data_IF_596232948958
#
_entry.id   IF_596232948958
#
_cell.length_a   1.000
_cell.length_b   1.000
_cell.length_c   1.000
_cell.angle_alpha   90.00
_cell.angle_beta   90.00
_cell.angle_gamma   90.00
#
_symmetry.space_group_name_H-M   'P 1'
#
loop_
_entity.id
_entity.type
_entity.pdbx_description
1 polymer ?
#
# COMPACT_ATOMS: atom_id res chain seq x y z
N UNK A 1 24.68 -2.02 14.66
CA UNK A 1 24.15 -1.50 13.87
C UNK A 1 24.86 -1.12 12.01
N UNK A 2 24.30 -1.05 10.95
CA UNK A 2 24.78 -1.61 9.69
C UNK A 2 25.57 -0.38 9.41
N UNK A 3 26.66 0.28 9.32
CA UNK A 3 27.04 1.70 8.25
C UNK A 3 26.63 1.13 7.08
N UNK A 4 25.85 0.40 6.20
CA UNK A 4 25.57 0.29 4.98
C UNK A 4 23.74 0.23 4.79
N UNK A 5 22.97 0.27 6.21
CA UNK A 5 21.46 0.39 6.18
C UNK A 5 21.17 1.49 5.18
N UNK A 6 21.61 3.07 4.96
CA UNK A 6 21.46 3.98 4.14
C UNK A 6 21.09 3.37 2.33
N UNK A 7 21.97 2.00 1.97
CA UNK A 7 22.10 1.50 0.83
C UNK A 7 21.31 0.13 0.35
N UNK A 8 20.55 -0.09 1.67
CA UNK A 8 19.41 -0.72 0.95
C UNK A 8 18.44 -1.03 0.18
N UNK A 9 17.85 -1.70 -0.28
CA UNK A 9 16.43 -2.05 -0.83
C UNK A 9 15.52 -1.60 0.38
N UNK A 10 14.76 -0.27 -0.58
CA UNK A 10 13.85 0.33 0.06
C UNK A 10 12.56 -0.13 -0.71
N UNK A 11 11.24 -0.12 0.07
CA UNK A 11 9.88 -0.26 -0.78
C UNK A 11 9.08 0.60 -0.76
N UNK A 12 8.95 1.09 0.69
CA UNK A 12 7.94 1.94 0.64
C UNK A 12 8.36 2.89 1.52
N UNK A 13 8.00 4.39 1.69
CA UNK A 13 8.27 5.72 2.73
C UNK A 13 6.97 6.18 3.17
N UNK A 14 6.76 6.85 4.29
CA UNK A 14 5.85 7.38 4.61
C UNK A 14 6.01 8.66 5.58
N UNK A 15 5.17 9.47 6.11
CA UNK A 15 5.63 10.66 6.96
C UNK A 15 4.72 9.92 8.10
N UNK A 16 6.02 10.65 9.38
CA UNK A 16 5.02 10.68 10.76
C UNK A 16 5.24 11.57 11.40
N UNK A 17 4.58 12.49 10.82
CA UNK A 17 4.37 14.03 11.47
C UNK A 17 5.45 14.87 10.63
N UNK A 18 6.59 14.95 11.51
CA UNK A 18 7.47 16.03 10.06
C UNK A 18 8.69 14.76 10.09
N UNK A 19 9.03 13.68 10.90
CA UNK A 19 9.68 12.75 11.13
C UNK A 19 9.07 11.99 9.21
N UNK A 20 9.86 11.11 8.27
CA UNK A 20 10.08 10.32 7.42
C UNK A 20 10.86 8.92 8.11
N UNK A 21 9.79 7.96 7.40
CA UNK A 21 9.98 6.16 7.96
C UNK A 21 9.82 5.69 6.67
N UNK A 22 10.81 4.76 6.45
CA UNK A 22 11.33 3.98 5.09
C UNK A 22 11.34 2.69 5.63
N UNK A 23 10.72 2.03 4.83
CA UNK A 23 10.99 0.07 5.47
C UNK A 23 11.25 -0.50 3.64
N UNK A 24 11.84 -1.82 4.14
CA UNK A 24 12.35 -2.63 3.16
C UNK A 24 12.84 -3.70 3.71
N UNK A 25 14.25 -4.19 2.67
CA UNK A 25 14.32 -5.71 2.76
C UNK A 25 15.00 -6.30 3.87
N UNK A 26 15.14 -7.46 4.24
CA UNK A 26 15.29 -7.84 5.72
C UNK A 26 14.76 -7.35 7.03
N UNK A 27 13.73 -6.85 7.12
CA UNK A 27 13.34 -6.14 8.15
C UNK A 27 13.59 -4.74 8.27
N UNK A 28 14.10 -3.96 7.23
CA UNK A 28 14.99 -2.65 7.34
C UNK A 28 14.34 -1.06 7.51
N UNK A 29 13.90 -0.61 8.58
CA UNK A 29 13.10 0.14 9.13
C UNK A 29 14.25 1.33 8.98
N UNK A 30 14.24 3.06 8.43
CA UNK A 30 14.81 3.85 8.34
C UNK A 30 13.88 5.12 8.77
N UNK A 31 14.65 6.04 9.59
CA UNK A 31 14.33 6.93 10.25
C UNK A 31 14.82 8.81 10.05
N UNK A 32 14.08 9.60 9.54
CA UNK A 32 14.71 10.78 9.40
C UNK A 32 14.04 12.19 10.05
N UNK A 33 14.66 12.77 10.40
CA UNK A 33 14.29 13.54 11.39
C UNK A 33 14.48 15.47 11.01
N UNK A 34 14.44 15.47 9.61
CA UNK A 34 15.05 16.25 9.03
C UNK A 34 15.02 16.38 7.34
N UNK A 35 13.75 16.03 7.25
CA UNK A 35 12.92 15.61 5.74
C UNK A 35 14.10 14.97 4.31
N UNK A 36 14.39 14.12 5.27
CA UNK A 36 15.89 13.25 4.20
C UNK A 36 16.83 13.48 4.04
N UNK A 37 17.26 14.08 4.43
CA UNK A 37 18.82 14.79 4.86
C UNK A 37 19.88 13.79 5.42
N UNK A 38 19.54 13.24 6.47
CA UNK A 38 19.83 12.50 7.09
C UNK A 38 19.24 11.29 7.73
N UNK A 39 19.50 10.02 7.44
CA UNK A 39 18.78 8.68 8.17
C UNK A 39 19.46 7.70 9.38
N UNK A 40 18.66 7.25 10.03
CA UNK A 40 18.99 6.19 11.07
C UNK A 40 18.19 5.18 11.03
N UNK A 41 19.12 3.72 11.13
CA UNK A 41 18.54 2.61 11.02
C UNK A 41 17.70 2.61 12.51
N UNK A 42 16.50 1.52 12.69
CA UNK A 42 15.99 1.65 13.95
C UNK A 42 16.09 -0.15 14.29
N UNK A 43 15.51 -0.60 15.28
CA UNK A 43 15.33 -1.93 15.49
C UNK A 43 14.27 -2.86 14.67
N UNK A 44 14.37 -3.41 14.38
CA UNK A 44 12.86 -4.14 14.02
C UNK A 44 12.98 -5.67 14.85
N UNK A 45 11.50 -6.17 14.98
CA UNK A 45 11.28 -7.37 15.27
C UNK A 45 11.22 -8.37 14.51
N UNK A 46 11.34 -8.23 13.33
CA UNK A 46 11.85 -9.06 11.94
C UNK A 46 13.34 -9.24 11.49
N UNK A 47 13.13 -9.86 10.12
CA UNK A 47 13.91 -10.13 9.16
C UNK A 47 13.42 -10.15 8.14
N UNK A 48 12.51 -10.38 7.76
CA UNK A 48 11.49 -10.60 6.49
C UNK A 48 11.26 -9.27 5.82
N UNK A 49 10.62 -9.50 4.66
CA UNK A 49 11.00 -7.86 3.91
C UNK A 49 10.15 -7.28 4.62
N UNK A 50 9.87 -5.73 4.35
CA UNK A 50 8.72 -5.23 4.53
C UNK A 50 8.13 -4.54 3.21
N UNK A 51 6.92 -4.35 3.32
CA UNK A 51 6.50 -4.16 1.49
C UNK A 51 5.81 -2.72 1.64
N UNK A 52 5.28 -2.52 2.71
CA UNK A 52 4.35 -1.08 2.52
C UNK A 52 4.32 -0.48 4.03
N UNK A 53 3.94 0.89 4.76
CA UNK A 53 4.11 1.55 6.02
C UNK A 53 3.40 2.48 5.75
N UNK A 54 2.63 2.82 6.73
CA UNK A 54 1.80 4.16 6.68
C UNK A 54 1.63 4.48 8.36
N UNK A 55 1.57 6.03 8.63
CA UNK A 55 1.10 6.31 10.08
C UNK A 55 -0.14 7.26 10.06
N UNK A 56 -1.14 6.52 10.82
CA UNK A 56 -2.62 7.52 10.84
C UNK A 56 -2.35 8.74 12.01
N UNK A 57 -1.46 8.72 12.86
CA UNK A 57 -1.02 9.74 12.85
C UNK A 57 0.50 10.03 13.47
N UNK A 58 0.63 11.07 14.10
CA UNK A 58 2.28 11.19 14.07
C UNK A 58 2.97 10.14 14.95
N UNK A 59 2.19 9.40 15.91
CA UNK A 59 3.14 8.83 17.00
C UNK A 59 2.58 7.02 16.58
N UNK A 60 1.43 6.84 16.11
CA UNK A 60 0.56 5.14 15.26
C UNK A 60 0.95 5.35 14.18
N UNK A 61 2.06 4.39 13.93
CA UNK A 61 2.55 3.58 12.67
C UNK A 61 2.47 2.29 12.48
N UNK A 62 1.96 1.68 11.39
CA UNK A 62 1.89 0.16 10.78
C UNK A 62 2.97 0.04 10.01
N UNK A 63 3.26 -1.28 10.24
CA UNK A 63 4.14 -1.54 8.34
C UNK A 63 3.95 -3.15 8.22
N UNK A 64 3.67 -3.77 7.08
CA UNK A 64 3.14 -4.93 6.59
C UNK A 64 4.29 -5.43 5.91
N UNK A 65 4.41 -6.89 5.60
CA UNK A 65 5.44 -7.82 4.44
C UNK A 65 4.98 -8.82 4.78
N UNK A 66 6.14 -9.32 3.95
CA UNK A 66 6.11 -11.21 3.85
C UNK A 66 6.04 -11.93 4.96
N UNK A 67 5.81 -13.07 4.64
CA UNK A 67 5.26 -14.02 5.83
C UNK A 67 3.97 -13.48 6.84
N UNK A 68 3.27 -12.40 6.04
CA UNK A 68 2.14 -12.42 6.66
C UNK A 68 2.24 -11.47 7.90
N UNK A 69 3.00 -10.31 8.10
CA UNK A 69 3.96 -9.99 9.31
C UNK A 69 2.86 -8.53 9.04
N UNK A 70 2.59 -8.53 10.50
CA UNK A 70 1.61 -6.72 10.67
C UNK A 70 2.74 -6.20 11.87
N UNK A 71 3.41 -4.92 11.74
CA UNK A 71 3.75 -4.69 12.67
C UNK A 71 3.38 -3.12 13.07
N UNK A 72 3.44 -2.51 14.46
CA UNK A 72 2.73 -1.59 15.01
C UNK A 72 4.00 -0.88 15.68
N UNK A 73 4.37 0.61 15.38
CA UNK A 73 4.61 1.42 15.96
C UNK A 73 3.98 2.50 16.93
N UNK A 74 4.07 2.78 18.16
CA UNK A 74 3.40 3.64 18.89
C UNK A 74 3.96 5.47 19.29
N UNK A 75 5.48 5.49 18.91
CA UNK A 75 6.49 6.66 18.81
C UNK A 75 6.82 7.18 17.50
N UNK A 76 6.18 7.12 16.73
CA UNK A 76 6.56 7.49 15.43
C UNK A 76 7.66 6.72 14.89
N UNK A 77 7.27 5.45 14.79
CA UNK A 77 8.34 4.74 14.24
C UNK A 77 9.62 4.41 15.29
N UNK A 78 9.82 4.73 16.21
CA UNK A 78 11.17 4.62 17.23
C UNK A 78 11.32 3.35 17.61
N UNK A 79 10.48 2.69 17.73
CA UNK A 79 10.39 1.14 18.14
C UNK A 79 9.33 0.44 17.66
N UNK A 80 8.99 -0.90 17.24
CA UNK A 80 7.81 -1.78 16.59
C UNK A 80 7.98 -2.66 17.15
N UNK A 81 6.78 -3.47 17.40
CA UNK A 81 6.34 -4.32 17.92
C UNK A 81 5.63 -5.38 16.67
N UNK A 82 5.60 -6.65 16.96
CA UNK A 82 5.03 -7.73 15.69
C UNK A 82 3.39 -7.98 16.18
N UNK A 83 2.41 -7.41 15.57
CA UNK A 83 1.03 -7.63 16.04
C UNK A 83 0.51 -9.00 15.36
N UNK A 84 0.88 -9.50 13.70
CA UNK A 84 0.36 -10.73 13.51
C UNK A 84 1.44 -10.87 12.48
N UNK A 85 1.71 -12.13 12.40
CA UNK A 85 2.28 -12.98 11.27
C UNK A 85 1.28 -14.07 10.72
N UNK A 86 1.74 -15.00 9.75
CA UNK A 86 1.14 -15.48 8.58
C UNK A 86 0.80 -17.16 9.18
N UNK A 87 1.68 -17.25 10.38
CA UNK A 87 0.63 -18.13 10.93
C UNK A 87 -0.61 -18.00 11.85
N UNK A 88 -0.33 -16.67 12.17
CA UNK A 88 -1.42 -15.98 13.63
C UNK A 88 -2.79 -15.77 12.78
N UNK A 89 -2.21 -15.14 11.13
CA UNK A 89 -3.37 -15.20 10.32
C UNK A 89 -4.14 -16.56 9.66
N UNK A 90 -3.30 -17.45 9.48
CA UNK A 90 -3.87 -18.40 9.12
C UNK A 90 -4.66 -19.28 10.62
N UNK A 91 -4.72 -19.33 11.88
CA UNK A 91 -5.42 -19.84 12.98
C UNK A 91 -6.60 -19.00 12.90
N UNK A 92 -6.14 -17.84 12.66
CA UNK A 92 -7.65 -16.91 12.55
C UNK A 92 -8.66 -16.76 11.13
N UNK A 93 -7.80 -17.19 10.61
CA UNK A 93 -8.79 -17.30 9.53
C UNK A 93 -9.63 -19.22 9.84
N UNK A 94 -9.23 -19.82 9.97
CA UNK A 94 -9.64 -21.34 10.75
C UNK A 94 -10.31 -21.14 11.53
N UNK A 95 -10.55 -20.08 12.41
CA UNK A 95 -11.11 -20.07 13.83
C UNK A 95 -12.46 -19.10 13.51
N UNK A 96 -12.20 -18.13 12.44
CA UNK A 96 -13.31 -17.85 11.74
C UNK A 96 -14.15 -18.32 10.62
N UNK A 97 -13.57 -19.71 9.79
CA UNK A 97 -14.77 -20.47 9.13
C UNK A 97 -15.16 -21.13 10.47
N UNK A 98 -14.53 -21.82 11.32
CA UNK A 98 -15.14 -22.95 12.45
C UNK A 98 -16.43 -21.83 12.62
N UNK A 99 -16.51 -20.73 12.94
CA UNK A 99 -17.41 -20.17 13.95
C UNK A 99 -18.57 -19.52 12.74
N UNK A 100 -18.31 -19.68 11.38
CA UNK A 100 -19.33 -19.37 9.96
C UNK A 100 -20.09 -21.14 10.76
N UNK A 101 -19.24 -21.99 10.44
CA UNK A 101 -19.51 -23.36 10.28
C UNK A 101 -20.82 -23.63 11.19
N UNK A 102 -20.38 -23.24 12.53
CA UNK A 102 -21.25 -23.16 13.55
C UNK A 102 -22.28 -22.69 13.71
N UNK A 103 -22.63 -21.04 12.89
CA UNK A 103 -23.99 -20.38 12.95
C UNK A 103 -24.48 -20.49 11.52
N UNK A 104 -23.84 -21.30 10.39
CA UNK A 104 -24.94 -22.16 9.83
C UNK A 104 -24.66 -20.94 8.60
N UNK A 105 -23.90 -19.83 8.72
CA UNK A 105 -23.42 -19.26 7.46
C UNK A 105 -23.27 -19.49 5.86
N UNK A 106 -24.00 -18.88 5.09
CA UNK A 106 -23.96 -19.71 3.46
C UNK A 106 -22.87 -19.73 3.00
N UNK A 107 -21.81 -19.28 2.94
CA UNK A 107 -20.29 -19.10 2.49
C UNK A 107 -19.34 -19.72 4.02
N UNK A 108 -20.07 -20.59 4.55
CA UNK A 108 -19.43 -21.13 5.32
C UNK A 108 -18.32 -22.41 4.90
N UNK A 109 -18.94 -23.00 4.20
CA UNK A 109 -17.99 -24.18 3.77
C UNK A 109 -16.58 -23.42 2.46
N UNK A 110 -16.45 -22.66 1.88
CA UNK A 110 -15.59 -21.93 1.37
C UNK A 110 -15.39 -21.25 1.91
N UNK A 111 -15.31 -20.17 2.76
CA UNK A 111 -14.41 -20.06 4.21
C UNK A 111 -13.47 -20.76 4.66
N UNK A 112 -14.24 -22.39 5.00
CA UNK A 112 -13.30 -23.15 5.39
C UNK A 112 -12.10 -23.67 4.50
N UNK A 113 -12.82 -24.14 3.24
CA UNK A 113 -11.72 -24.35 2.23
C UNK A 113 -10.78 -23.53 1.76
N UNK A 114 -10.95 -22.03 2.08
CA UNK A 114 -10.18 -20.90 2.14
C UNK A 114 -9.07 -21.09 2.91
N UNK A 115 -9.20 -21.46 4.42
CA UNK A 115 -8.60 -21.34 5.67
C UNK A 115 -7.58 -22.65 6.09
N UNK A 116 -8.20 -23.99 5.07
CA UNK A 116 -7.63 -24.70 5.19
C UNK A 116 -6.36 -24.71 3.98
N UNK A 117 -6.77 -24.22 2.55
CA UNK A 117 -5.82 -23.76 1.85
C UNK A 117 -4.13 -23.00 2.32
N UNK A 118 -4.97 -21.85 2.97
CA UNK A 118 -4.35 -20.98 3.90
C UNK A 118 -3.35 -21.78 4.73
N UNK A 119 -3.48 -22.39 5.43
CA UNK A 119 -2.93 -22.80 6.61
C UNK A 119 -1.71 -24.10 5.61
N UNK A 120 -2.23 -24.99 5.27
CA UNK A 120 -1.33 -25.84 4.51
C UNK A 120 -0.41 -25.42 3.59
N UNK A 121 -0.75 -23.93 2.69
CA UNK A 121 0.48 -23.44 2.17
C UNK A 121 1.21 -22.68 2.83
N UNK A 122 1.11 -22.56 3.95
CA UNK A 122 2.20 -22.02 4.84
C UNK A 122 2.32 -20.67 4.97
N UNK A 123 2.94 -19.72 6.30
CA UNK A 123 2.81 -18.42 6.50
C UNK A 123 3.66 -17.87 5.87
N UNK A 124 3.81 -17.89 4.20
CA UNK A 124 4.75 -17.19 3.26
C UNK A 124 3.89 -16.20 2.32
N UNK A 125 2.64 -15.91 2.57
CA UNK A 125 2.27 -15.01 2.08
C UNK A 125 2.37 -13.82 2.50
N UNK A 126 2.91 -13.16 1.77
CA UNK A 126 3.15 -11.32 1.77
C UNK A 126 1.44 -10.43 1.81
N UNK A 127 1.54 -9.60 2.97
CA UNK A 127 0.76 -8.39 2.90
C UNK A 127 1.20 -7.45 1.96
N UNK A 128 0.71 -6.60 1.12
CA UNK A 128 1.64 -5.89 0.09
C UNK A 128 1.18 -4.67 0.26
N UNK A 129 -0.01 -3.96 0.98
CA UNK A 129 -0.59 -3.00 0.79
C UNK A 129 -1.36 -3.06 2.51
N UNK A 130 -1.67 -1.62 3.20
CA UNK A 130 -2.57 -0.92 4.11
C UNK A 130 -2.55 0.01 4.00
N UNK A 131 -4.39 -0.14 4.90
CA UNK A 131 -4.80 1.89 4.94
C UNK A 131 -5.19 1.85 6.23
N UNK A 132 -4.50 2.72 7.11
CA UNK A 132 -5.04 2.91 8.59
C UNK A 132 -6.07 4.18 8.37
N UNK A 133 -7.01 4.23 8.52
CA UNK A 133 -8.02 5.62 8.72
C UNK A 133 -7.47 6.33 9.84
N UNK A 134 -7.71 5.71 10.78
CA UNK A 134 -7.06 6.18 12.44
C UNK A 134 -6.30 5.43 12.98
N UNK A 135 -5.92 6.00 14.62
CA UNK A 135 -5.11 5.04 15.73
C UNK A 135 -5.59 3.64 15.67
N UNK A 136 -7.11 3.34 15.34
CA UNK A 136 -7.64 2.04 15.55
C UNK A 136 -8.74 1.21 14.14
N UNK A 137 -8.70 2.12 13.11
CA UNK A 137 -9.18 1.23 12.27
C UNK A 137 -8.53 1.17 11.36
N UNK A 138 -7.97 -0.35 10.86
CA UNK A 138 -6.64 -0.49 9.55
C UNK A 138 -7.56 -1.64 8.93
N UNK A 139 -7.12 -1.59 7.41
CA UNK A 139 -7.46 -2.81 6.52
C UNK A 139 -5.77 -2.93 5.85
N UNK A 140 -5.26 -4.87 6.28
CA UNK A 140 -4.25 -5.07 5.69
C UNK A 140 -4.83 -5.86 4.15
N UNK A 141 -4.07 -5.97 3.07
CA UNK A 141 -4.55 -6.32 1.86
C UNK A 141 -3.22 -7.25 1.21
N UNK A 142 -3.09 -8.12 0.33
CA UNK A 142 -1.94 -8.90 0.18
C UNK A 142 -2.41 -9.85 -1.04
N UNK A 143 -1.38 -10.64 -1.03
CA UNK A 143 -1.04 -12.20 -1.83
C UNK A 143 -2.50 -12.90 -2.01
N UNK A 144 -2.75 -13.41 -2.75
CA UNK A 144 -3.82 -14.73 -2.96
C UNK A 144 -5.63 -14.42 -2.15
N UNK A 145 -5.32 -12.68 -2.36
CA UNK A 145 -6.62 -12.19 -2.02
C UNK A 145 -6.82 -11.61 -0.57
N UNK A 146 -5.45 -12.35 0.27
CA UNK A 146 -5.36 -12.11 1.78
C UNK A 146 -6.22 -10.64 2.41
N UNK A 147 -7.44 -10.58 2.87
CA UNK A 147 -7.34 -9.41 3.51
C UNK A 147 -7.96 -9.73 4.94
N UNK A 148 -7.01 -8.65 5.90
CA UNK A 148 -7.66 -8.65 7.50
C UNK A 148 -7.99 -6.97 7.95
N UNK A 149 -8.89 -7.10 8.95
CA UNK A 149 -9.14 -5.86 9.45
C UNK A 149 -9.00 -5.83 10.39
N UNK A 150 -9.08 -4.93 11.49
CA UNK A 150 -8.84 -4.42 12.94
C UNK A 150 -9.63 -3.09 13.00
N UNK A 151 -10.53 -2.90 14.37
CA UNK A 151 -10.77 -1.64 14.88
C UNK A 151 -10.83 -1.28 16.21
N UNK A 152 -9.14 -2.09 16.64
CA UNK A 152 -8.88 -1.65 17.91
C UNK A 152 -7.14 -1.24 17.82
N UNK A 153 -6.62 -0.46 16.82
CA UNK A 153 -5.72 -0.47 16.07
C UNK A 153 -4.34 -1.95 15.84
N UNK A 154 -4.72 -3.16 15.68
CA UNK A 154 -4.43 -4.79 15.69
C UNK A 154 -3.87 -5.08 17.19
N UNK A 155 -4.18 -4.72 17.94
CA UNK A 155 -4.57 -5.18 19.58
C UNK A 155 -5.70 -6.83 18.68
N UNK A 156 -6.45 -6.75 17.65
CA UNK A 156 -7.49 -7.84 17.38
C UNK A 156 -7.14 -7.92 15.76
N UNK A 157 -7.04 -8.90 14.64
CA UNK A 157 -7.42 -8.61 13.45
C UNK A 157 -8.17 -9.77 13.05
N UNK A 158 -9.23 -9.48 11.86
CA UNK A 158 -10.23 -10.37 11.81
C UNK A 158 -9.95 -10.67 10.49
N UNK A 159 -9.92 -11.98 9.45
CA UNK A 159 -10.25 -12.10 8.16
C UNK A 159 -11.13 -11.42 7.67
N UNK A 160 -10.98 -11.09 6.87
CA UNK A 160 -12.35 -10.28 5.45
C UNK A 160 -12.17 -11.03 4.08
N UNK A 161 -11.58 -11.85 3.82
CA UNK A 161 -11.44 -11.96 2.57
C UNK A 161 -13.10 -12.78 1.79
N UNK A 162 -13.70 -13.24 2.92
CA UNK A 162 -15.53 -13.54 2.56
C UNK A 162 -16.00 -11.89 1.95
N UNK A 163 -15.62 -10.78 2.47
CA UNK A 163 -16.40 -10.14 2.21
C UNK A 163 -16.14 -9.22 0.38
N UNK A 164 -15.23 -10.14 -0.52
CA UNK A 164 -14.91 -9.57 -1.62
C UNK A 164 -14.85 -10.93 -2.37
N UNK A 165 -15.92 -10.57 -3.49
CA UNK A 165 -16.01 -11.27 -4.65
C UNK A 165 -14.05 -11.26 -5.39
N UNK A 166 -13.94 -13.07 -4.92
CA UNK A 166 -12.39 -13.47 -5.31
C UNK A 166 -12.44 -14.45 -5.55
N UNK A 167 -12.98 -15.53 -6.25
CA UNK A 167 -12.88 -17.02 -6.22
C UNK A 167 -11.71 -17.58 -6.88
N UNK A 168 -10.95 -16.75 -7.16
CA UNK A 168 -9.61 -16.65 -7.87
C UNK A 168 -8.57 -16.70 -7.77
N UNK A 169 -8.39 -15.81 -6.17
CA UNK A 169 -7.41 -15.58 -5.01
C UNK A 169 -6.19 -14.97 -5.76
N UNK A 170 -7.02 -13.74 -6.57
CA UNK A 170 -6.30 -12.84 -7.11
C UNK A 170 -5.59 -11.54 -6.53
N UNK A 171 -4.48 -11.47 -6.61
CA UNK A 171 -3.70 -10.77 -5.58
C UNK A 171 -4.31 -9.32 -5.40
N UNK A 172 -4.05 -8.76 -4.06
CA UNK A 172 -4.83 -7.00 -3.64
C UNK A 172 -3.16 -6.39 -3.88
N UNK A 173 -3.16 -5.12 -4.64
CA UNK A 173 -1.74 -4.72 -4.17
C UNK A 173 -1.64 -3.19 -3.71
N UNK A 174 -2.95 -2.85 -4.02
CA UNK A 174 -3.71 -1.49 -2.93
C UNK A 174 -4.91 -1.34 -2.41
N UNK A 175 -5.00 -0.29 -1.33
CA UNK A 175 -6.09 -0.58 -0.68
C UNK A 175 -5.61 1.29 -0.09
N UNK A 176 -7.14 1.58 -0.11
CA UNK A 176 -6.69 3.04 0.19
C UNK A 176 -8.04 3.21 0.29
N UNK A 177 -9.10 4.39 1.52
CA UNK A 177 -10.14 4.83 1.73
C UNK A 177 -10.48 5.95 1.14
N UNK A 178 -11.40 6.80 0.76
CA UNK A 178 -11.66 7.73 0.88
C UNK A 178 -13.27 8.16 1.95
N UNK A 179 -13.46 9.23 2.55
CA UNK A 179 -14.30 9.30 3.14
C UNK A 179 -14.75 7.90 4.01
N UNK A 180 -16.34 7.05 3.61
CA UNK A 180 -16.69 5.91 4.47
C UNK A 180 -16.20 4.91 3.06
N UNK A 181 -15.64 5.01 2.55
CA UNK A 181 -15.42 4.50 0.79
C UNK A 181 -14.03 3.79 1.01
N UNK A 182 -14.09 1.97 1.13
CA UNK A 182 -12.43 1.55 1.43
C UNK A 182 -12.63 0.87 -0.34
N UNK A 183 -11.62 1.01 -1.17
CA UNK A 183 -11.10 0.53 -2.32
C UNK A 183 -10.00 -0.12 -1.90
N UNK A 184 -10.11 -1.11 -3.41
CA UNK A 184 -8.83 -2.26 -3.46
C UNK A 184 -8.98 -2.10 -4.95
N UNK A 185 -7.20 -2.34 -5.61
CA UNK A 185 -7.09 -2.57 -6.43
C UNK A 185 -6.38 -3.85 -7.12
N UNK A 186 -5.68 -4.73 -8.14
CA UNK A 186 -4.91 -5.86 -7.98
C UNK A 186 -4.69 -6.35 -9.36
N UNK A 187 -4.77 -7.72 -9.52
CA UNK A 187 -4.66 -8.62 -11.00
C UNK A 187 -6.11 -8.37 -11.40
N UNK A 188 -5.55 -8.71 -13.33
CA UNK A 188 -6.48 -8.79 -14.05
C UNK A 188 -7.43 -7.59 -13.65
N UNK A 189 -7.02 -6.26 -13.77
CA UNK A 189 -8.07 -5.26 -13.42
C UNK A 189 -8.71 -5.26 -12.10
N UNK A 190 -8.39 -5.67 -11.38
CA UNK A 190 -9.03 -6.21 -10.37
C UNK A 190 -9.45 -4.55 -9.72
N UNK A 191 -10.77 -4.65 -9.20
CA UNK A 191 -11.00 -3.11 -8.74
C UNK A 191 -12.40 -3.01 -7.76
N UNK A 192 -12.48 -2.96 -6.84
CA UNK A 192 -13.41 -3.59 -6.18
C UNK A 192 -13.72 -1.85 -4.92
N UNK A 193 -15.00 -1.68 -4.68
CA UNK A 193 -15.03 -0.86 -3.08
C UNK A 193 -16.17 -1.18 -2.25
N UNK A 194 -16.26 -0.90 -1.12
CA UNK A 194 -17.09 -1.03 -0.15
C UNK A 194 -17.22 0.30 0.65
N UNK A 195 -19.10 0.43 0.29
CA UNK A 195 -19.40 1.37 1.18
C UNK A 195 -20.00 1.75 2.49
N UNK A 196 -18.58 1.90 3.67
CA UNK A 196 -18.91 1.84 4.92
C UNK A 196 -18.14 0.85 5.69
N UNK A 197 -18.07 0.26 6.55
CA UNK A 197 -16.83 -0.17 7.74
C UNK A 197 -17.99 -1.66 7.46
N UNK A 198 -17.30 -3.02 7.65
CA UNK A 198 -18.13 -4.28 7.55
C UNK A 198 -19.03 -4.48 6.52
N UNK A 199 -19.03 -3.81 5.13
CA UNK A 199 -19.89 -4.21 3.99
C UNK A 199 -19.05 -4.54 2.99
N UNK A 200 -19.51 -5.69 2.16
CA UNK A 200 -18.87 -6.13 0.89
C UNK A 200 -18.44 -5.40 0.49
N UNK A 201 -17.37 -5.66 -0.29
CA UNK A 201 -16.76 -5.22 -1.44
C UNK A 201 -17.44 -5.39 -2.88
N UNK A 202 -18.32 -4.69 -3.61
CA UNK A 202 -18.54 -4.52 -4.92
C UNK A 202 -17.25 -4.64 -6.15
N UNK A 203 -17.79 -5.36 -7.07
CA UNK A 203 -16.83 -5.45 -7.81
C UNK A 203 -17.04 -4.06 -8.99
N UNK A 204 -15.99 -3.43 -9.82
CA UNK A 204 -15.88 -2.63 -10.25
C UNK A 204 -15.59 -2.83 -11.94
N UNK A 205 -16.22 -2.83 -12.91
CA UNK A 205 -15.67 -3.02 -14.10
C UNK A 205 -14.98 -1.74 -14.59
N UNK A 206 -13.44 -2.65 -14.42
CA UNK A 206 -12.07 -1.44 -15.80
C UNK A 206 -12.00 -1.82 -17.30
N UNK A 207 -12.18 -0.65 -17.57
CA UNK A 207 -11.42 -1.13 -19.38
C UNK A 207 -10.17 -1.79 -19.49
N UNK A 208 -9.61 -2.22 -18.55
CA UNK A 208 -8.27 -2.92 -18.80
C UNK A 208 -8.37 -4.21 -18.01
N UNK A 209 -7.32 -5.01 -18.38
CA UNK A 209 -7.10 -6.36 -18.11
C UNK A 209 -6.08 -6.20 -17.53
N UNK A 210 -5.29 -5.88 -17.38
CA UNK A 210 -3.87 -5.93 -16.75
C UNK A 210 -3.90 -5.72 -14.97
N UNK A 211 -3.11 -6.20 -14.24
CA UNK A 211 -2.18 -5.51 -13.02
C UNK A 211 -2.94 -4.03 -12.69
N UNK A 212 -3.65 -3.49 -11.65
CA UNK A 212 -3.51 -2.07 -11.29
C UNK A 212 -2.34 -2.36 -9.96
N UNK A 213 -1.42 -1.50 -9.94
CA UNK A 213 -0.92 -1.42 -8.36
C UNK A 213 -0.93 -0.54 -7.67
N UNK A 214 -1.17 0.95 -8.06
CA UNK A 214 -1.19 1.65 -7.34
C UNK A 214 -2.74 2.16 -7.78
N UNK A 215 -3.36 3.20 -7.05
CA UNK A 215 -4.45 4.09 -6.91
C UNK A 215 -4.16 5.61 -6.19
N UNK A 216 -4.70 6.48 -6.62
CA UNK A 216 -5.09 8.08 -6.10
C UNK A 216 -6.35 8.75 -5.70
N UNK A 217 -6.41 9.22 -5.15
CA UNK A 217 -7.71 10.18 -4.96
C UNK A 217 -7.23 11.35 -5.04
N UNK A 218 -7.71 12.36 -5.80
CA UNK A 218 -7.87 13.81 -6.05
C UNK A 218 -8.93 14.21 -5.46
N UNK A 219 -9.65 15.92 -6.03
CA UNK A 219 -10.54 16.76 -5.39
C UNK A 219 -11.75 16.11 -6.51
N UNK A 220 -12.63 16.08 -5.81
CA UNK A 220 -14.19 16.25 -7.01
C UNK A 220 -14.51 15.10 -7.19
N UNK A 221 -14.40 13.50 -6.94
CA UNK A 221 -14.85 12.39 -7.13
C UNK A 221 -13.37 11.27 -8.04
N UNK A 222 -12.54 12.36 -8.09
CA UNK A 222 -11.44 12.09 -9.40
C UNK A 222 -10.80 10.32 -8.05
N UNK A 223 -10.42 9.43 -9.18
CA UNK A 223 -9.88 8.43 -9.08
C UNK A 223 -8.95 8.17 -10.22
N UNK A 224 -7.57 7.81 -9.70
CA UNK A 224 -6.44 7.26 -10.83
C UNK A 224 -5.93 5.84 -10.36
N UNK A 225 -6.11 5.29 -11.61
CA UNK A 225 -5.33 4.10 -11.17
C UNK A 225 -4.50 3.26 -12.31
N UNK A 226 -3.05 2.83 -11.30
CA UNK A 226 -2.23 2.68 -12.18
C UNK A 226 -1.48 1.57 -11.93
N UNK A 227 -0.83 1.11 -13.42
CA UNK A 227 -0.94 -0.86 -13.41
C UNK A 227 0.52 -0.93 -14.65
N UNK A 228 0.33 -1.86 -14.76
CA UNK A 228 1.00 -2.74 -15.71
C UNK A 228 1.01 -2.10 -17.34
N UNK A 229 2.66 -2.44 -17.42
CA UNK A 229 2.95 -1.60 -18.76
C UNK A 229 2.84 -0.31 -19.40
N UNK A 230 2.62 0.17 -18.41
CA UNK A 230 2.41 1.86 -18.66
C UNK A 230 1.03 2.30 -18.50
N UNK A 231 -0.01 1.68 -18.18
CA UNK A 231 -1.55 2.00 -18.07
C UNK A 231 -1.22 2.74 -16.48
N UNK A 232 -2.24 3.79 -16.96
CA UNK A 232 -2.74 4.85 -16.36
C UNK A 232 -4.24 5.08 -16.57
N UNK A 233 -5.27 5.16 -15.57
CA UNK A 233 -6.30 5.58 -16.21
C UNK A 233 -6.80 6.47 -15.07
N UNK A 234 -7.97 7.77 -15.61
CA UNK A 234 -8.60 8.70 -14.60
C UNK A 234 -10.08 8.55 -14.77
N UNK A 235 -10.80 8.35 -13.37
CA UNK A 235 -12.21 8.45 -13.37
C UNK A 235 -12.19 9.70 -13.23
N UNK A 236 -13.60 10.65 -13.22
CA UNK A 236 -13.63 11.92 -12.53
C UNK A 236 -15.10 11.93 -12.08
N UNK A 237 -15.45 10.50 -12.08
CA UNK A 237 -17.25 10.48 -11.50
C UNK A 237 -17.94 9.22 -10.37
N UNK A 238 -16.45 9.26 -9.72
CA UNK A 238 -16.37 8.14 -8.45
C UNK A 238 -16.02 6.97 -9.04
N UNK A 239 -15.46 6.27 -9.87
CA UNK A 239 -15.10 4.87 -10.64
C UNK A 239 -16.60 4.46 -11.62
N UNK A 240 -17.10 5.32 -11.99
CA UNK A 240 -18.69 4.92 -13.38
C UNK A 240 -17.86 4.94 -14.65
N UNK A 241 -16.68 6.03 -14.49
CA UNK A 241 -16.24 5.81 -16.13
C UNK A 241 -14.59 5.65 -16.20
N UNK A 242 -14.17 5.33 -16.78
CA UNK A 242 -12.26 5.78 -16.79
C UNK A 242 -11.83 6.29 -18.69
N UNK A 243 -11.28 7.01 -18.11
CA UNK A 243 -10.52 7.80 -19.33
C UNK A 243 -9.14 7.21 -19.39
N UNK A 244 -8.30 6.55 -20.33
CA UNK A 244 -6.89 6.09 -20.53
C UNK A 244 -5.77 7.59 -20.56
N UNK A 245 -5.11 7.42 -20.14
CA UNK A 245 -3.92 8.37 -19.75
C UNK A 245 -2.78 8.11 -20.71
N UNK A 246 -2.41 9.49 -21.48
CA UNK A 246 -0.85 8.83 -22.65
C UNK A 246 0.15 9.13 -21.61
N UNK A 247 0.35 8.08 -21.72
CA UNK A 247 1.93 8.17 -20.36
C UNK A 247 2.93 7.65 -21.27
N UNK A 248 4.45 8.27 -21.42
CA UNK A 248 5.40 8.28 -22.29
C UNK A 248 6.28 7.18 -22.52
N UNK A 249 6.25 6.32 -21.30
CA UNK A 249 6.83 4.76 -21.17
C UNK A 249 6.22 3.65 -20.92
N UNK A 250 6.66 2.36 -21.49
CA UNK A 250 5.28 1.36 -21.39
C UNK A 250 6.23 0.25 -19.94
N UNK A 251 6.92 1.39 -19.36
CA UNK A 251 7.36 0.69 -17.97
C UNK A 251 6.06 1.08 -16.60
N UNK A 252 5.92 -0.46 -16.44
CA UNK A 252 4.74 -0.16 -15.30
C UNK A 252 4.56 0.46 -14.36
N UNK A 253 3.88 1.19 -13.79
CA UNK A 253 3.42 2.77 -12.60
C UNK A 253 3.19 1.55 -11.48
N UNK A 254 4.08 1.49 -10.79
CA UNK A 254 4.19 0.92 -9.32
C UNK A 254 3.71 1.78 -8.16
N UNK A 255 3.48 3.05 -7.85
CA UNK A 255 3.73 3.24 -6.74
C UNK A 255 2.67 5.27 -7.31
N UNK A 256 2.05 5.60 -6.52
CA UNK A 256 1.40 7.21 -7.08
C UNK A 256 1.37 8.14 -5.12
N UNK A 257 2.10 9.19 -6.06
CA UNK A 257 1.64 10.05 -4.41
C UNK A 257 0.71 11.62 -5.01
N UNK A 258 -0.02 12.13 -4.21
CA UNK A 258 -1.06 12.66 -4.17
C UNK A 258 0.00 14.39 -3.47
N UNK A 259 0.46 15.38 -4.31
CA UNK A 259 0.68 16.70 -4.20
C UNK A 259 -0.16 17.22 -2.90
N UNK A 260 0.27 18.73 -2.65
CA UNK A 260 -0.52 19.59 -1.40
C UNK A 260 -1.26 20.32 -2.71
N UNK A 261 -0.77 20.44 -4.18
CA UNK A 261 -1.90 21.44 -5.46
C UNK A 261 -2.52 20.16 -5.81
N UNK A 262 -2.90 19.33 -5.21
CA UNK A 262 -3.47 18.54 -5.98
C UNK A 262 -3.34 17.24 -6.74
N UNK A 263 -2.20 17.50 -7.90
CA UNK A 263 -1.55 16.80 -8.80
C UNK A 263 -1.00 15.41 -8.43
N UNK A 264 -1.19 14.92 -9.37
CA UNK A 264 -0.47 13.10 -8.60
C UNK A 264 0.62 12.85 -9.26
N UNK A 265 1.47 12.63 -8.46
CA UNK A 265 3.00 11.91 -9.23
C UNK A 265 2.87 10.20 -8.85
N UNK A 266 3.23 9.99 -10.47
CA UNK A 266 3.32 8.38 -10.32
C UNK A 266 4.27 7.83 -10.59
N UNK A 267 5.17 6.76 -10.31
CA UNK A 267 6.72 5.96 -10.15
C UNK A 267 6.20 4.84 -11.12
N UNK A 268 7.11 4.89 -12.46
CA UNK A 268 7.20 3.59 -12.52
C UNK A 268 8.57 2.41 -11.89
N UNK A 269 8.87 1.36 -12.43
CA UNK A 269 9.32 0.33 -12.23
C UNK A 269 10.53 0.67 -12.59
N UNK A 270 11.20 1.42 -13.65
CA UNK A 270 12.02 2.03 -14.71
C UNK A 270 12.97 2.95 -13.36
N UNK A 271 12.22 3.40 -12.29
CA UNK A 271 12.69 4.59 -11.18
C UNK A 271 12.09 6.36 -12.29
N UNK A 272 11.41 5.92 -12.81
CA UNK A 272 11.28 7.60 -13.75
C UNK A 272 9.65 8.06 -11.90
N UNK A 273 9.71 9.49 -12.60
CA UNK A 273 8.55 9.71 -11.89
C UNK A 273 7.74 10.49 -13.28
N UNK A 274 6.62 10.21 -13.13
CA UNK A 274 5.69 11.01 -13.93
C UNK A 274 4.70 11.62 -13.18
N UNK A 275 4.59 13.13 -13.97
CA UNK A 275 3.54 14.07 -13.45
C UNK A 275 2.30 14.17 -14.06
N UNK A 276 1.01 14.31 -13.49
CA UNK A 276 -0.24 14.59 -14.45
C UNK A 276 0.01 15.97 -14.95
N UNK A 277 -0.64 16.01 -16.21
CA UNK A 277 -0.82 17.26 -16.74
C UNK A 277 -1.96 16.93 -18.16
N UNK A 278 -3.18 17.33 -18.07
CA UNK A 278 -4.01 17.19 -18.65
C UNK A 278 -4.22 15.42 -18.41
N UNK A 279 -4.84 15.19 -19.80
CA UNK A 279 -5.27 13.96 -20.45
C UNK A 279 -3.60 13.04 -20.39
N UNK A 280 -2.84 13.28 -19.90
CA UNK A 280 -1.40 12.89 -20.09
C UNK A 280 -0.24 12.84 -19.04
N UNK A 281 0.47 11.67 -18.30
CA UNK A 281 1.91 12.11 -17.96
C UNK A 281 3.30 12.44 -18.41
N UNK A 282 3.66 12.90 -17.70
CA UNK A 282 5.12 13.74 -17.97
C UNK A 282 5.90 13.51 -17.20
N UNK A 283 6.91 12.83 -18.18
CA UNK A 283 8.03 12.23 -17.07
C UNK A 283 8.89 14.05 -16.68
N UNK A 284 9.17 13.53 -14.96
CA UNK A 284 10.20 14.70 -14.46
C UNK A 284 11.62 14.14 -14.52
N UNK A 285 12.14 15.41 -14.74
CA UNK A 285 13.84 15.36 -14.50
C UNK A 285 14.48 14.93 -13.56
N UNK A 286 14.63 13.88 -13.32
CA UNK A 286 15.13 12.95 -12.26
C UNK A 286 16.65 12.89 -12.05
N UNK A 287 17.98 13.21 -11.11
CA UNK A 287 18.95 12.84 -11.41
C UNK A 287 19.02 11.32 -11.61
N UNK A 288 19.90 10.83 -12.29
CA UNK A 288 20.47 9.86 -12.01
C UNK A 288 20.67 8.75 -10.73
N UNK A 289 20.25 7.50 -10.50
CA UNK A 289 20.44 6.99 -9.72
C UNK A 289 19.52 5.32 -9.54
N UNK A 290 19.58 4.89 -8.81
CA UNK A 290 19.04 3.19 -8.40
C UNK A 290 17.20 3.91 -8.99
N UNK A 291 16.48 2.68 -9.15
CA UNK A 291 14.85 2.54 -9.47
C UNK A 291 14.23 3.15 -8.20
N UNK A 292 13.71 4.26 -8.36
CA UNK A 292 12.65 4.18 -7.25
C UNK A 292 11.41 3.46 -7.20
N UNK A 293 11.21 3.54 -5.46
CA UNK A 293 9.77 2.79 -5.28
C UNK A 293 8.75 2.83 -4.47
N UNK A 294 8.67 4.45 -3.71
CA UNK A 294 7.64 4.91 -3.77
C UNK A 294 7.83 6.20 -2.93
N UNK A 295 7.13 7.16 -3.06
CA UNK A 295 8.00 9.22 -2.74
C UNK A 295 6.69 9.38 -1.92
N UNK A 296 7.43 10.46 -1.27
CA UNK A 296 6.38 10.95 -0.11
C UNK A 296 6.71 12.88 -0.01
N UNK A 297 6.07 13.31 -0.08
CA UNK A 297 6.15 14.62 0.17
C UNK A 297 6.72 15.44 1.56
N UNK A 298 7.68 15.60 1.30
CA UNK A 298 8.64 16.31 2.86
C UNK A 298 7.74 17.45 3.61
N UNK A 299 8.39 17.91 4.84
CA UNK A 299 7.40 19.48 5.31
C UNK A 299 7.99 19.99 5.07
N UNK A 300 9.32 20.46 3.92
CA UNK A 300 10.35 21.19 3.03
C UNK A 300 9.47 21.51 1.18
N UNK A 301 8.11 20.40 1.57
CA UNK A 301 8.15 20.40 -0.16
C UNK A 301 8.38 19.75 -1.12
N UNK A 302 9.76 19.36 -0.79
CA UNK A 302 10.24 18.64 -1.34
C UNK A 302 9.88 16.95 -1.48
N UNK A 303 9.96 16.47 -2.95
CA UNK A 303 10.15 14.72 -3.24
C UNK A 303 10.80 14.12 -2.12
N UNK A 304 10.60 12.89 -1.34
CA UNK A 304 11.49 11.97 -0.74
C UNK A 304 11.25 10.84 -1.50
N UNK A 305 12.12 10.08 -1.89
CA UNK A 305 11.80 8.58 -2.06
C UNK A 305 12.57 7.73 -1.81
N UNK A 306 11.46 6.25 -1.25
CA UNK A 306 12.67 5.15 -1.19
C UNK A 306 13.24 4.72 -2.86
N UNK A 307 14.20 3.94 -2.36
CA UNK A 307 14.85 3.46 -3.99
C UNK A 307 15.49 1.85 -3.72
N UNK A 308 15.51 1.75 -4.14
CA UNK A 308 16.80 -0.16 -4.48
C UNK A 308 18.37 0.40 -3.84
N UNK A 309 18.56 1.47 -3.91
CA UNK A 309 19.84 1.59 -2.92
C UNK A 309 19.85 2.98 -1.83
N UNK A 310 18.35 3.04 -1.23
CA UNK A 310 18.59 3.53 -0.20
C UNK A 310 17.64 4.88 -0.25
N UNK A 311 17.60 5.69 0.59
CA UNK A 311 16.50 7.27 0.51
C UNK A 311 16.98 7.68 -0.85
N UNK A 312 16.18 8.88 -1.47
CA UNK A 312 16.33 10.01 -2.08
C UNK A 312 15.92 10.91 -1.82
N UNK A 313 16.51 12.07 -1.62
CA UNK A 313 15.90 13.51 -1.51
C UNK A 313 16.28 14.34 -2.86
N UNK A 314 15.36 14.24 -3.61
CA UNK A 314 14.83 14.65 -4.73
C UNK A 314 15.51 16.34 -4.79
N UNK A 315 15.69 17.11 -5.85
CA UNK A 315 15.63 18.33 -6.18
C UNK A 315 14.42 19.09 -5.73
N UNK A 316 14.74 20.48 -4.99
CA UNK A 316 13.23 21.16 -4.85
C UNK A 316 12.42 21.87 -6.08
N UNK A 317 13.04 22.06 -6.90
CA UNK A 317 12.54 22.97 -8.46
C UNK A 317 12.01 21.55 -9.09
N UNK A 318 11.79 20.57 -8.60
CA UNK A 318 11.47 19.23 -9.48
C UNK A 318 10.03 19.32 -10.12
N UNK A 319 9.75 19.40 -8.83
CA UNK A 319 7.72 20.03 -9.00
C UNK A 319 7.51 21.10 -9.81
N UNK A 320 8.54 21.48 -10.16
CA UNK A 320 8.27 23.36 -10.52
C UNK A 320 7.40 24.18 -9.58
N UNK A 321 7.24 25.31 -9.95
CA UNK A 321 6.57 26.55 -8.99
C UNK A 321 4.58 26.00 -8.93
N UNK A 322 4.58 25.96 -8.08
CA UNK A 322 2.98 25.78 -7.65
C UNK A 322 2.25 26.99 -8.72
N UNK A 323 0.92 26.83 -9.74
CA UNK A 323 0.67 27.38 -10.52
C UNK A 323 -0.75 28.37 -9.51
#
# INVERSE_FOLDING_TARGET
MSTRAEHSVLLDIARSGDRLVAVGERGRILLSDDDGAHWRQVASPVSVTLTAVQFATPEMGWAVGHEGVVLHSRDGGTTWEKQLDGRQAAQLAMAAANAAARDALPDAEQRLKEAERLDADGPDKPFLALHFSNARRGIVVGAYGLIFTTEDGGATWLPAMHRVDNPRGLHLYAVQRRGDTTWLTGELGFLARADGDGTPFVRIETPYAGSLFSMAFGAHDQLWLFGLRGNAWRSTDGGTTFQQLAVPTPASLIASTLLSDGRVVALNQAGQLLIEAGDSLHALSVPPGAPLTSAVLASDGRLVASSWSGPRRLPANLLGSPK
#
